data_IF_175171683404
#
_entry.id   IF_175171683404
#
_cell.length_a   1.000
_cell.length_b   1.000
_cell.length_c   1.000
_cell.angle_alpha   90.00
_cell.angle_beta   90.00
_cell.angle_gamma   90.00
#
_symmetry.space_group_name_H-M   'P 1'
#
loop_
_entity.id
_entity.type
_entity.pdbx_description
1 polymer ?
#
# COMPACT_ATOMS: atom_id res chain seq x y z
N UNK A 1 5.72 19.58 47.66
CA UNK A 1 5.71 20.02 46.56
C UNK A 1 6.77 19.51 45.28
N UNK A 2 7.68 19.22 45.48
CA UNK A 2 8.81 18.97 44.78
C UNK A 2 8.61 17.16 44.46
N UNK A 3 8.22 16.76 45.73
CA UNK A 3 7.90 14.76 44.78
C UNK A 3 6.47 15.02 43.94
N UNK A 4 5.34 15.82 43.69
CA UNK A 4 4.39 15.58 43.19
C UNK A 4 4.93 16.14 41.42
N UNK A 5 5.54 17.22 41.67
CA UNK A 5 6.22 17.31 40.59
C UNK A 5 7.22 16.60 39.54
N UNK A 6 7.96 15.51 40.26
CA UNK A 6 8.61 14.66 39.94
C UNK A 6 8.17 13.40 39.31
N UNK A 7 6.93 13.00 39.95
CA UNK A 7 5.97 12.00 39.81
C UNK A 7 5.42 12.18 38.27
N UNK A 8 4.89 13.53 38.43
CA UNK A 8 3.97 14.21 36.84
C UNK A 8 5.16 14.30 36.07
N UNK A 9 6.44 14.44 36.43
CA UNK A 9 6.99 14.35 34.76
C UNK A 9 7.50 13.30 34.32
N UNK A 10 7.63 12.04 35.33
CA UNK A 10 7.70 10.71 34.91
C UNK A 10 6.58 10.24 34.14
N UNK A 11 5.09 10.16 34.71
CA UNK A 11 4.16 9.70 33.78
C UNK A 11 4.15 10.74 32.64
N UNK A 12 4.59 11.81 32.60
CA UNK A 12 4.50 12.74 31.40
C UNK A 12 5.44 11.98 30.50
N UNK A 13 6.62 11.72 30.62
CA UNK A 13 7.92 10.98 29.86
C UNK A 13 7.29 9.47 29.50
N UNK A 14 6.88 9.13 30.73
CA UNK A 14 6.12 7.30 30.32
C UNK A 14 4.79 7.43 29.02
N UNK A 15 4.34 8.45 29.25
CA UNK A 15 3.44 8.88 27.77
C UNK A 15 3.75 9.11 26.97
N UNK A 16 5.37 9.58 26.78
CA UNK A 16 5.85 10.05 25.38
C UNK A 16 6.33 8.99 25.00
N UNK A 17 6.97 8.02 26.11
CA UNK A 17 7.45 6.63 25.31
C UNK A 17 6.57 5.76 25.05
N UNK A 18 5.03 5.75 25.02
CA UNK A 18 4.42 4.72 24.71
C UNK A 18 3.47 5.74 23.37
N UNK A 19 3.72 6.64 22.89
CA UNK A 19 3.44 6.59 21.49
C UNK A 19 4.42 6.03 20.54
N UNK A 20 4.11 4.69 21.09
CA UNK A 20 4.68 3.74 20.45
C UNK A 20 5.70 4.20 18.58
N UNK A 21 6.23 4.19 18.26
CA UNK A 21 6.57 4.43 16.73
C UNK A 21 5.98 3.05 16.23
N UNK A 22 4.84 3.54 15.24
CA UNK A 22 4.72 3.45 14.04
C UNK A 22 5.42 3.80 13.08
N UNK A 23 6.47 2.97 12.61
CA UNK A 23 7.43 2.89 11.58
C UNK A 23 6.49 3.23 10.37
N UNK A 24 6.21 4.44 10.53
CA UNK A 24 5.74 4.64 9.14
C UNK A 24 6.26 4.45 7.78
N UNK A 25 5.38 3.77 7.06
CA UNK A 25 6.38 3.34 5.70
C UNK A 25 6.99 4.66 5.09
N UNK A 26 8.07 4.72 4.97
CA UNK A 26 9.33 5.59 4.56
C UNK A 26 8.47 6.49 3.54
N UNK A 27 8.25 5.13 2.30
CA UNK A 27 6.93 6.30 1.17
C UNK A 27 5.55 5.62 0.73
N UNK A 28 5.11 7.45 0.54
CA UNK A 28 3.71 6.80 0.24
C UNK A 28 2.46 6.81 1.62
N UNK A 29 1.33 6.15 1.04
CA UNK A 29 0.79 5.86 2.38
C UNK A 29 1.05 4.27 3.09
N UNK A 30 0.85 3.74 4.33
CA UNK A 30 1.02 2.64 4.84
C UNK A 30 -0.18 1.74 4.42
N UNK A 31 -0.15 0.66 4.23
CA UNK A 31 -0.91 -0.83 3.63
C UNK A 31 -1.94 -0.45 4.93
N UNK A 32 -2.98 -1.06 4.79
CA UNK A 32 -3.91 -1.21 6.45
C UNK A 32 -3.94 -2.51 7.54
N UNK A 33 -2.76 -3.20 6.97
CA UNK A 33 -2.24 -4.25 7.71
C UNK A 33 -0.55 -3.91 8.38
N UNK A 34 -0.70 -2.92 9.48
CA UNK A 34 0.42 -2.73 9.90
C UNK A 34 1.95 -3.46 10.14
N UNK A 35 2.04 -4.09 9.66
CA UNK A 35 2.66 -5.67 9.77
C UNK A 35 3.63 -5.91 8.35
N UNK A 36 2.82 -5.24 7.46
CA UNK A 36 3.40 -5.26 5.88
C UNK A 36 3.95 -4.25 5.74
N UNK A 37 4.94 -4.15 4.48
CA UNK A 37 5.53 -2.80 4.03
C UNK A 37 5.38 -3.09 2.50
N UNK A 38 5.26 -2.03 1.61
CA UNK A 38 5.76 -2.14 0.57
C UNK A 38 7.31 -2.50 0.43
N UNK A 39 7.41 -3.55 -0.87
CA UNK A 39 8.79 -3.45 -1.14
C UNK A 39 9.80 -5.11 -0.24
N UNK A 40 8.46 -5.43 0.83
CA UNK A 40 8.62 -6.83 1.43
C UNK A 40 8.83 -7.99 0.60
N UNK A 41 9.43 -8.66 0.49
CA UNK A 41 9.79 -10.11 -0.13
C UNK A 41 8.51 -10.92 0.46
N UNK A 42 8.19 -11.72 -0.68
CA UNK A 42 7.37 -13.14 -0.29
C UNK A 42 7.65 -13.53 1.52
N UNK A 43 9.42 -13.93 1.52
CA UNK A 43 9.97 -14.67 2.89
C UNK A 43 9.53 -13.60 3.87
N UNK A 44 9.89 -12.30 4.02
CA UNK A 44 9.64 -11.27 5.07
C UNK A 44 7.88 -11.19 5.16
N UNK A 45 7.13 -11.09 4.29
CA UNK A 45 5.61 -11.53 4.56
C UNK A 45 5.20 -12.30 5.20
N UNK A 46 5.90 -13.72 5.09
CA UNK A 46 5.44 -14.99 5.60
C UNK A 46 5.96 -15.11 6.86
N UNK A 47 7.16 -14.62 7.14
CA UNK A 47 7.52 -13.81 8.74
C UNK A 47 6.64 -12.78 9.47
N UNK A 48 6.60 -11.96 8.85
CA UNK A 48 5.31 -10.92 8.95
C UNK A 48 4.45 -11.06 9.71
N UNK A 49 3.63 -12.31 8.84
CA UNK A 49 2.00 -12.36 9.49
C UNK A 49 2.32 -14.09 9.86
N UNK A 50 3.55 -14.78 10.60
CA UNK A 50 3.22 -15.89 10.63
C UNK A 50 2.86 -17.05 10.58
N UNK A 51 3.02 -16.95 8.60
CA UNK A 51 2.46 -18.00 8.02
C UNK A 51 3.25 -18.80 7.76
N UNK A 52 2.76 -20.28 7.49
CA UNK A 52 3.35 -21.40 7.33
C UNK A 52 4.32 -21.44 5.73
N UNK A 53 5.49 -21.86 5.86
CA UNK A 53 6.43 -21.84 4.58
C UNK A 53 6.18 -22.37 3.58
N UNK A 54 4.63 -23.62 3.36
CA UNK A 54 3.73 -23.97 1.79
C UNK A 54 3.26 -22.74 1.58
N UNK A 55 3.00 -21.41 1.91
CA UNK A 55 2.22 -20.16 1.62
C UNK A 55 3.38 -19.93 0.92
N UNK A 56 3.36 -19.92 -0.77
CA UNK A 56 4.15 -19.17 -1.57
C UNK A 56 3.61 -18.73 -2.42
N UNK A 57 4.00 -17.39 -3.75
CA UNK A 57 3.30 -16.74 -4.84
C UNK A 57 3.32 -17.95 -5.42
N UNK A 58 2.19 -18.11 -6.34
CA UNK A 58 1.44 -18.61 -7.55
C UNK A 58 2.16 -18.41 -8.80
N UNK A 59 2.16 -18.93 -9.54
CA UNK A 59 2.58 -18.77 -10.81
C UNK A 59 2.70 -16.79 -11.16
N UNK A 60 1.36 -16.34 -10.93
CA UNK A 60 1.34 -15.06 -11.18
C UNK A 60 1.84 -13.76 -9.98
N UNK A 61 2.67 -14.53 -9.63
CA UNK A 61 3.58 -14.02 -8.42
C UNK A 61 2.01 -13.46 -6.97
N UNK A 62 1.01 -13.75 -7.25
CA UNK A 62 0.49 -13.84 -6.28
C UNK A 62 0.08 -14.79 -5.15
N UNK A 63 0.07 -14.29 -4.22
CA UNK A 63 0.21 -15.01 -2.19
C UNK A 63 -1.36 -14.62 -2.11
N UNK A 64 -2.07 -15.44 -1.46
CA UNK A 64 -3.25 -15.62 -0.68
C UNK A 64 -3.08 -15.87 0.53
N UNK A 65 -3.77 -14.93 1.88
CA UNK A 65 -3.60 -14.91 3.25
C UNK A 65 -5.24 -14.93 3.84
N UNK A 66 -5.79 -15.98 4.36
CA UNK A 66 -6.77 -16.21 4.51
C UNK A 66 -7.20 -15.89 5.91
N UNK A 67 -8.50 -15.33 6.27
CA UNK A 67 -9.14 -14.97 7.50
C UNK A 67 -8.15 -13.12 7.76
N UNK A 68 -7.72 -12.45 6.55
CA UNK A 68 -7.14 -11.40 7.15
C UNK A 68 -8.23 -10.19 7.32
N UNK A 69 -7.92 -9.06 8.44
CA UNK A 69 -9.25 -8.00 8.78
C UNK A 69 -8.15 -7.22 7.98
N UNK A 70 -9.36 -6.48 7.41
CA UNK A 70 -8.89 -5.25 6.37
C UNK A 70 -10.23 -4.07 6.80
N UNK A 71 -10.37 -3.33 7.20
CA UNK A 71 -11.09 -2.19 7.86
C UNK A 71 -12.24 -3.01 8.76
N UNK A 72 -11.84 -3.80 9.88
CA UNK A 72 -12.82 -4.71 10.21
C UNK A 72 -13.73 -5.39 9.70
N UNK A 73 -13.29 -5.86 8.62
CA UNK A 73 -13.99 -7.27 7.87
C UNK A 73 -13.02 -8.05 7.35
N UNK A 74 -13.03 -9.35 8.37
CA UNK A 74 -12.59 -10.61 7.96
C UNK A 74 -12.97 -11.05 6.28
N UNK A 75 -11.58 -11.01 5.85
CA UNK A 75 -11.54 -11.38 4.47
C UNK A 75 -10.35 -12.22 3.73
N UNK A 76 -10.75 -13.03 2.87
CA UNK A 76 -9.25 -13.50 2.16
C UNK A 76 -8.70 -11.81 1.48
N UNK A 77 -7.35 -12.29 1.42
CA UNK A 77 -6.11 -11.12 1.43
C UNK A 77 -5.39 -11.20 0.24
N UNK A 78 -5.03 -10.88 -1.01
CA UNK A 78 -4.17 -11.39 -1.75
C UNK A 78 -3.22 -9.90 -2.16
N UNK A 79 -1.92 -10.95 -2.43
CA UNK A 79 -0.62 -10.26 -2.24
C UNK A 79 -0.03 -10.53 -3.28
N UNK A 80 0.35 -9.64 -4.41
CA UNK A 80 1.32 -9.53 -5.52
C UNK A 80 2.59 -8.81 -5.39
N UNK A 81 3.02 -9.84 -5.87
CA UNK A 81 4.54 -9.30 -5.73
C UNK A 81 5.03 -9.38 -7.36
N UNK A 82 6.03 -8.27 -7.33
CA UNK A 82 6.39 -7.78 -8.79
C UNK A 82 7.39 -9.06 -9.35
N UNK A 83 7.54 -9.15 -10.34
CA UNK A 83 8.45 -10.86 -11.40
C UNK A 83 9.42 -10.42 -11.39
N UNK A 84 9.87 -9.51 -11.19
CA UNK A 84 11.52 -8.56 -11.21
C UNK A 84 12.47 -8.89 -10.51
N UNK A 85 11.76 -8.16 -9.58
CA UNK A 85 12.53 -8.23 -8.12
C UNK A 85 11.93 -8.75 -6.52
N UNK A 86 10.70 -9.19 -6.92
CA UNK A 86 10.25 -9.88 -5.58
C UNK A 86 9.70 -9.20 -4.46
N UNK A 87 9.47 -8.16 -4.95
CA UNK A 87 8.53 -7.20 -4.03
C UNK A 87 7.04 -7.19 -3.83
N UNK A 88 6.70 -6.88 -2.85
CA UNK A 88 5.34 -6.43 -2.59
C UNK A 88 5.11 -5.05 -2.56
N UNK A 89 4.00 -5.05 -4.13
CA UNK A 89 3.75 -4.19 -5.19
C UNK A 89 1.90 -4.15 -4.92
N UNK A 90 1.45 -4.87 -4.91
CA UNK A 90 -0.20 -4.76 -4.54
C UNK A 90 -0.47 -5.31 -3.48
N UNK A 91 -2.08 -5.09 -2.69
CA UNK A 91 -2.79 -5.61 -1.64
C UNK A 91 -4.08 -5.44 -2.56
N UNK A 92 -4.73 -6.66 -2.24
CA UNK A 92 -6.37 -6.47 -2.42
C UNK A 92 -7.10 -7.37 -1.66
N UNK A 93 -8.26 -6.63 -1.49
CA UNK A 93 -8.99 -7.95 -0.48
C UNK A 93 -10.97 -7.66 -1.07
N UNK A 94 -11.46 -8.63 -0.88
CA UNK A 94 -13.02 -8.29 -1.02
C UNK A 94 -13.65 -8.35 -0.07
N UNK A 95 -14.17 -7.31 -0.02
CA UNK A 95 -15.11 -6.97 1.12
C UNK A 95 -16.26 -7.31 0.63
N UNK A 96 -17.16 -7.80 1.62
CA UNK A 96 -18.56 -8.44 1.64
C UNK A 96 -19.31 -7.27 1.27
N UNK A 97 -20.24 -7.26 0.00
CA UNK A 97 -21.04 -5.97 -0.50
C UNK A 97 -21.89 -4.86 0.55
N UNK A 98 -22.38 -6.09 1.71
CA UNK A 98 -22.95 -5.86 2.94
C UNK A 98 -22.06 -4.31 3.97
N UNK A 99 -21.24 -4.51 3.72
CA UNK A 99 -20.21 -4.07 4.31
C UNK A 99 -19.14 -2.19 3.75
N UNK A 100 -19.28 -2.56 2.42
CA UNK A 100 -18.75 -1.46 1.46
C UNK A 100 -18.93 -0.11 1.94
N UNK A 101 -20.18 -0.07 1.99
CA UNK A 101 -20.25 1.33 3.15
C UNK A 101 -20.18 2.26 4.30
N UNK A 102 -19.82 1.40 5.47
CA UNK A 102 -19.20 1.29 6.22
C UNK A 102 -17.73 1.19 5.91
N UNK A 103 -17.22 0.25 5.43
CA UNK A 103 -15.58 0.42 4.65
C UNK A 103 -15.37 1.59 4.15
N UNK A 104 -15.88 1.91 3.08
CA UNK A 104 -15.84 3.64 2.46
C UNK A 104 -15.98 4.74 3.29
N UNK A 105 -16.71 4.49 4.25
CA UNK A 105 -17.18 5.92 5.51
C UNK A 105 -15.74 5.67 6.55
N UNK A 106 -15.43 4.41 6.36
CA UNK A 106 -14.28 4.09 7.43
C UNK A 106 -12.57 4.92 6.90
N UNK A 107 -12.44 4.72 5.54
CA UNK A 107 -11.20 5.17 4.92
C UNK A 107 -11.52 6.75 4.85
N UNK A 108 -12.87 7.39 4.25
CA UNK A 108 -13.10 8.19 4.23
C UNK A 108 -12.67 9.43 5.77
N UNK A 109 -12.78 8.62 6.39
CA UNK A 109 -12.47 9.00 8.10
C UNK A 109 -11.32 9.28 7.98
N UNK A 110 -10.15 8.12 7.95
CA UNK A 110 -8.85 7.84 7.96
C UNK A 110 -8.13 8.91 7.05
N UNK A 111 -8.59 8.48 5.89
CA UNK A 111 -7.81 9.17 4.45
C UNK A 111 -8.18 10.85 4.21
N UNK A 112 -9.68 11.07 4.07
CA UNK A 112 -10.15 11.91 3.50
C UNK A 112 -11.07 11.84 2.56
N UNK A 113 -11.85 12.77 1.85
CA UNK A 113 -12.46 12.16 0.57
C UNK A 113 -12.05 11.50 -0.53
N UNK A 114 -11.92 11.01 -1.07
CA UNK A 114 -11.74 10.16 -2.16
C UNK A 114 -12.11 11.09 -3.79
N UNK A 115 -11.52 10.15 -4.80
CA UNK A 115 -11.71 10.74 -5.94
C UNK A 115 -13.19 9.88 -6.62
N UNK A 116 -14.26 9.80 -6.58
CA UNK A 116 -14.96 9.37 -7.54
C UNK A 116 -15.13 9.27 -8.97
N UNK A 117 -15.17 8.23 -9.14
CA UNK A 117 -15.53 7.49 -10.72
C UNK A 117 -16.74 6.89 -11.33
N UNK A 118 -17.56 7.55 -12.13
CA UNK A 118 -18.63 6.94 -12.47
C UNK A 118 -18.55 6.19 -14.12
N UNK A 119 -19.56 5.65 -14.30
CA UNK A 119 -20.15 4.77 -15.25
C UNK A 119 -20.59 5.64 -16.20
N UNK A 120 -20.72 4.89 -17.57
CA UNK A 120 -21.65 5.90 -18.43
C UNK A 120 -22.98 6.47 -18.42
N UNK A 121 -23.62 5.75 -16.93
CA UNK A 121 -24.83 6.02 -16.81
C UNK A 121 -25.11 7.06 -15.80
N UNK A 122 -23.64 7.39 -15.24
CA UNK A 122 -23.60 8.73 -14.34
C UNK A 122 -23.76 7.91 -12.26
N UNK A 123 -23.99 6.46 -12.59
CA UNK A 123 -23.77 5.93 -11.52
C UNK A 123 -21.92 5.56 -10.69
N UNK A 124 -22.17 6.01 -9.92
CA UNK A 124 -21.09 5.84 -8.67
C UNK A 124 -20.44 4.37 -9.24
N UNK A 125 -19.23 4.06 -9.51
CA UNK A 125 -18.44 2.86 -9.97
C UNK A 125 -17.60 2.18 -8.46
N UNK A 126 -16.69 3.20 -8.62
CA UNK A 126 -15.52 3.45 -7.30
C UNK A 126 -14.99 4.50 -7.16
N UNK A 127 -14.45 4.71 -5.66
CA UNK A 127 -14.01 5.67 -5.42
C UNK A 127 -12.16 5.25 -5.23
N UNK A 128 -11.66 6.67 -5.50
CA UNK A 128 -10.01 5.88 -5.57
C UNK A 128 -9.14 7.28 -4.76
N UNK A 129 -8.33 7.13 -4.16
CA UNK A 129 -7.65 7.96 -3.81
C UNK A 129 -5.87 7.83 -3.80
N UNK A 130 -5.26 8.58 -4.16
CA UNK A 130 -3.66 8.77 -4.53
C UNK A 130 -2.85 9.63 -3.44
N UNK A 131 -1.81 9.25 -3.06
CA UNK A 131 -0.97 10.08 -2.96
C UNK A 131 -0.33 11.21 -3.36
N UNK A 132 0.80 11.82 -3.23
CA UNK A 132 1.74 13.05 -4.15
C UNK A 132 2.30 12.24 -5.74
N UNK A 133 2.49 12.93 -6.34
CA UNK A 133 2.63 12.73 -7.20
C UNK A 133 4.12 12.47 -7.21
N UNK A 134 5.06 11.33 -7.85
CA UNK A 134 6.45 11.21 -7.62
C UNK A 134 7.29 12.31 -8.27
N UNK A 135 6.41 12.95 -9.79
CA UNK A 135 7.52 14.37 -9.92
C UNK A 135 7.42 15.45 -8.98
N UNK A 136 6.40 15.02 -8.02
CA UNK A 136 6.82 16.67 -6.90
C UNK A 136 7.65 16.19 -5.72
N UNK A 137 8.68 14.99 -5.98
CA UNK A 137 9.87 14.37 -5.24
C UNK A 137 11.13 14.46 -6.24
N UNK A 138 11.46 15.20 -7.09
CA UNK A 138 13.20 15.30 -7.71
C UNK A 138 13.99 13.65 -7.15
N UNK A 139 14.13 14.16 -5.92
CA UNK A 139 15.01 12.87 -5.38
C UNK A 139 14.70 11.26 -5.26
N UNK A 140 13.15 11.20 -5.36
CA UNK A 140 12.68 9.92 -5.53
C UNK A 140 12.60 9.60 -7.16
N UNK A 141 11.98 10.41 -7.84
CA UNK A 141 11.72 10.39 -9.23
C UNK A 141 13.29 9.61 -10.04
N UNK A 142 14.49 10.61 -9.25
CA UNK A 142 15.77 10.32 -9.74
C UNK A 142 16.12 8.86 -9.00
N UNK A 143 15.86 7.83 -8.22
CA UNK A 143 16.09 6.75 -7.63
C UNK A 143 15.03 5.83 -8.20
N UNK A 144 13.83 5.80 -8.70
CA UNK A 144 13.18 5.26 -9.66
C UNK A 144 13.28 4.97 -10.84
N UNK A 145 14.03 6.37 -11.90
CA UNK A 145 15.03 5.90 -13.01
C UNK A 145 16.05 5.57 -12.44
N UNK A 146 17.01 5.54 -11.99
CA UNK A 146 17.81 4.79 -11.97
C UNK A 146 17.48 3.45 -11.47
N UNK A 147 16.44 3.14 -10.69
CA UNK A 147 16.63 1.74 -10.26
C UNK A 147 15.74 1.22 -11.88
N UNK A 148 14.95 1.67 -12.76
CA UNK A 148 14.43 1.07 -13.90
C UNK A 148 15.51 0.74 -14.63
N UNK A 149 16.39 1.78 -14.86
CA UNK A 149 17.40 2.00 -16.05
C UNK A 149 18.12 0.67 -15.55
N UNK A 150 18.81 0.13 -14.53
CA UNK A 150 19.53 -1.25 -13.81
C UNK A 150 18.70 -1.81 -14.52
N UNK A 151 17.52 -2.28 -14.02
CA UNK A 151 16.59 -3.45 -14.23
C UNK A 151 16.04 -3.54 -15.64
N UNK A 152 16.98 -2.27 -17.13
CA UNK A 152 16.75 -2.47 -18.26
C UNK A 152 15.05 -2.34 -18.51
N UNK A 153 14.68 -1.63 -17.88
CA UNK A 153 13.03 -1.16 -18.43
C UNK A 153 13.87 0.43 -18.70
N UNK A 154 12.48 0.79 -20.00
CA UNK A 154 12.86 1.75 -20.46
C UNK A 154 12.00 2.48 -19.55
N UNK A 155 12.55 4.28 -19.13
CA UNK A 155 11.33 5.12 -18.71
C UNK A 155 11.01 6.03 -20.11
N UNK A 156 9.88 6.92 -20.13
CA UNK A 156 8.86 7.31 -20.91
C UNK A 156 8.46 8.54 -19.91
N UNK A 157 8.66 9.63 -20.95
CA UNK A 157 7.46 11.07 -20.49
C UNK A 157 6.18 11.52 -21.04
N UNK A 158 5.84 9.66 -22.17
CA UNK A 158 4.58 9.90 -23.13
C UNK A 158 4.12 9.03 -22.57
N UNK A 159 2.89 8.66 -22.19
CA UNK A 159 2.10 7.69 -21.85
C UNK A 159 2.08 6.49 -22.92
N UNK A 160 2.09 7.34 -24.21
CA UNK A 160 2.24 6.44 -24.99
C UNK A 160 3.29 5.93 -25.92
N UNK A 161 3.99 6.29 -25.49
CA UNK A 161 5.46 5.51 -25.69
C UNK A 161 5.60 4.36 -25.14
N UNK A 162 6.51 3.35 -25.84
CA UNK A 162 6.85 1.86 -24.42
C UNK A 162 8.02 2.64 -23.70
N UNK A 163 7.45 2.02 -22.69
CA UNK A 163 8.16 2.00 -21.35
C UNK A 163 7.45 2.69 -20.03
N UNK A 164 8.16 2.67 -18.58
CA UNK A 164 7.42 2.96 -17.61
C UNK A 164 7.03 4.65 -17.69
N UNK A 165 5.64 4.71 -17.77
CA UNK A 165 5.19 6.35 -17.76
C UNK A 165 5.82 6.28 -16.36
N UNK A 166 5.83 7.98 -15.66
CA UNK A 166 6.40 8.49 -14.42
C UNK A 166 5.37 9.30 -13.87
N UNK A 167 5.09 10.26 -14.87
CA UNK A 167 5.10 11.41 -14.92
C UNK A 167 3.65 11.58 -14.28
N UNK A 168 2.92 12.29 -13.38
CA UNK A 168 1.76 12.13 -12.41
C UNK A 168 1.99 10.89 -11.96
N UNK A 169 2.40 9.90 -11.97
CA UNK A 169 2.19 7.98 -10.91
C UNK A 169 2.35 8.99 -9.65
N UNK A 170 1.23 8.43 -8.85
CA UNK A 170 1.42 8.66 -7.61
C UNK A 170 2.44 7.59 -6.38
N UNK A 171 2.93 7.85 -5.34
CA UNK A 171 4.02 6.70 -4.91
C UNK A 171 2.99 5.18 -4.80
N UNK A 172 1.37 6.16 -4.56
CA UNK A 172 0.83 4.52 -3.68
C UNK A 172 -0.47 5.43 -4.16
N UNK A 173 -1.75 3.97 -4.82
CA UNK A 173 -3.09 4.26 -5.61
C UNK A 173 -4.04 3.40 -4.20
N UNK A 174 -4.95 3.62 -4.25
CA UNK A 174 -5.94 2.98 -3.90
C UNK A 174 -7.22 3.17 -4.16
N UNK A 175 -8.07 1.96 -4.24
CA UNK A 175 -9.56 2.26 -5.08
C UNK A 175 -10.28 0.86 -4.57
N UNK A 176 -11.46 1.68 -4.15
CA UNK A 176 -12.59 0.30 -3.40
C UNK A 176 -13.78 0.62 -4.52
N UNK A 177 -14.30 -0.46 -5.35
CA UNK A 177 -15.63 -0.35 -6.04
C UNK A 177 -16.65 -0.32 -5.09
N UNK A 178 -17.82 0.13 -5.68
CA UNK A 178 -18.81 0.84 -4.70
C UNK A 178 -19.74 0.25 -5.30
N UNK A 179 -19.84 0.26 -6.92
CA UNK A 179 -20.88 -0.47 -7.74
C UNK A 179 -21.37 -1.78 -7.50
N UNK A 180 -22.83 -2.27 -6.79
CA UNK A 180 -23.44 -3.14 -6.42
C UNK A 180 -23.88 -3.92 -7.84
N UNK A 181 -24.13 -3.58 -8.81
CA UNK A 181 -24.19 -4.56 -9.91
C UNK A 181 -22.50 -5.17 -10.92
N UNK A 182 -21.74 -4.25 -9.91
CA UNK A 182 -20.32 -5.45 -10.53
C UNK A 182 -20.06 -6.23 -9.90
N UNK A 183 -19.51 -7.39 -10.43
CA UNK A 183 -19.39 -8.39 -9.67
C UNK A 183 -18.03 -8.69 -8.44
N UNK A 184 -17.22 -7.46 -9.41
CA UNK A 184 -16.24 -6.90 -8.11
C UNK A 184 -16.79 -5.81 -7.33
N UNK A 185 -17.82 -5.62 -6.95
CA UNK A 185 -18.70 -4.71 -5.84
C UNK A 185 -17.26 -5.46 -4.36
N UNK A 186 -17.08 -4.48 -3.67
CA UNK A 186 -16.26 -4.26 -2.61
C UNK A 186 -14.77 -4.95 -2.48
N UNK A 187 -14.08 -4.76 -3.75
CA UNK A 187 -13.15 -5.05 -4.14
C UNK A 187 -12.33 -3.98 -3.77
N UNK A 188 -11.14 -4.21 -2.47
CA UNK A 188 -10.72 -2.74 -2.23
C UNK A 188 -8.78 -3.51 -2.93
N UNK A 189 -8.49 -2.31 -3.41
CA UNK A 189 -7.15 -2.42 -4.01
C UNK A 189 -6.28 -1.75 -3.62
N UNK A 190 -5.05 -1.92 -3.16
CA UNK A 190 -3.63 -0.69 -3.30
C UNK A 190 -3.06 -1.07 -3.62
N UNK A 191 -2.11 -0.11 -4.28
CA UNK A 191 -1.38 -0.28 -5.63
C UNK A 191 0.37 0.34 -4.60
N UNK A 192 1.15 -0.07 -4.61
CA UNK A 192 2.15 0.69 -4.07
C UNK A 192 3.76 0.42 -5.06
N UNK A 193 3.72 0.36 -6.63
CA UNK A 193 5.28 -0.23 -6.94
C UNK A 193 5.77 0.81 -6.66
N UNK A 194 5.94 2.24 -6.78
CA UNK A 194 6.83 3.16 -6.79
C UNK A 194 7.12 2.97 -5.20
N UNK A 195 6.51 3.48 -4.15
CA UNK A 195 6.92 2.77 -2.81
C UNK A 195 7.68 1.78 -2.77
N UNK A 196 6.96 0.78 -3.21
CA UNK A 196 8.17 -0.55 -3.17
C UNK A 196 9.21 -0.76 -3.63
N UNK A 197 9.48 -0.09 -4.81
CA UNK A 197 11.04 0.45 -5.49
C UNK A 197 11.71 1.31 -4.52
N UNK A 198 11.11 2.52 -4.03
CA UNK A 198 11.70 2.92 -3.14
C UNK A 198 12.28 2.83 -1.93
N UNK A 199 11.66 1.34 -1.24
CA UNK A 199 11.87 1.08 -0.28
C UNK A 199 13.00 -0.13 -0.29
N UNK A 200 13.57 -0.86 -1.92
CA UNK A 200 14.23 -1.49 -1.93
C UNK A 200 15.51 -0.98 -1.95
N UNK A 201 16.46 -1.51 -0.91
CA UNK A 201 17.75 -1.17 -1.10
C UNK A 201 18.37 -0.57 -2.41
N UNK A 202 18.70 0.36 -3.06
CA UNK A 202 19.45 0.61 -3.57
C UNK A 202 20.97 -0.21 -3.67
N UNK A 203 20.86 -0.84 -2.53
CA UNK A 203 22.26 -0.99 -2.32
C UNK A 203 22.85 -2.72 -1.53
N UNK A 204 22.58 -3.76 -2.68
CA UNK A 204 23.00 -4.97 -2.26
C UNK A 204 23.69 -5.77 -3.83
N UNK A 205 25.07 -5.73 -3.58
CA UNK A 205 25.23 -6.69 -4.64
C UNK A 205 25.04 -7.88 -5.11
N UNK A 206 24.24 -7.65 -6.20
CA UNK A 206 24.28 -9.57 -6.80
C UNK A 206 23.83 -9.50 -8.39
N UNK A 207 24.22 -8.97 -9.47
CA UNK A 207 25.02 -10.17 -9.96
C UNK A 207 25.99 -9.71 -11.21
#
# INVERSE_FOLDING_TARGET
MKKFVLVLMMTLLASCLLIGCGKESNYGTPLPMQELKWGMRASEVRTALHLADAVVPDSTGAMTVQDAVVYGQTTDLKLRFDETYGALIEVAALIPQGAVEEVEKRIQHDRGEGKPAYNDKMELQSVSWEDEALEEHPAWLSRVIAFYDRNGIATSEDPMEDGAYLNGSPLTRWTLIVDKNDPSCGLISFTGQIAAILAFPVNDEAR
#
